data_IF_547514580444
#
_entry.id   IF_547514580444
#
_cell.length_a   1.000
_cell.length_b   1.000
_cell.length_c   1.000
_cell.angle_alpha   90.00
_cell.angle_beta   90.00
_cell.angle_gamma   90.00
#
_symmetry.space_group_name_H-M   'P 1'
#
loop_
_entity.id
_entity.type
_entity.pdbx_description
1 polymer ?
#
# COMPACT_ATOMS: atom_id res chain seq x y z
N UNK A 1 76.09 -6.77 -38.68
CA UNK A 1 75.47 -7.72 -38.87
C UNK A 1 74.44 -8.26 -38.49
N UNK A 2 73.18 -8.35 -39.43
CA UNK A 2 72.08 -8.05 -39.21
C UNK A 2 71.10 -8.93 -38.51
N UNK A 3 69.44 -8.49 -37.53
CA UNK A 3 68.81 -9.28 -36.98
C UNK A 3 68.30 -8.74 -35.86
N UNK A 4 67.35 -8.00 -36.15
CA UNK A 4 65.66 -8.04 -36.58
C UNK A 4 64.90 -9.55 -36.00
N UNK A 5 63.89 -9.67 -35.38
CA UNK A 5 63.12 -10.09 -34.80
C UNK A 5 62.27 -9.46 -33.48
N UNK A 6 61.54 -8.56 -33.23
CA UNK A 6 60.25 -8.75 -33.30
C UNK A 6 59.48 -9.77 -32.65
N UNK A 7 58.45 -8.98 -31.33
CA UNK A 7 57.06 -9.59 -30.80
C UNK A 7 56.87 -10.37 -29.94
N UNK A 8 56.93 -10.01 -28.73
CA UNK A 8 54.99 -9.40 -28.07
C UNK A 8 55.41 -9.41 -27.00
N UNK A 9 55.08 -8.90 -25.84
CA UNK A 9 54.43 -8.60 -24.88
C UNK A 9 53.13 -9.44 -24.84
N UNK A 10 52.88 -10.63 -23.84
CA UNK A 10 51.64 -10.75 -23.61
C UNK A 10 51.27 -10.55 -22.12
N UNK A 11 50.71 -9.22 -22.01
CA UNK A 11 49.92 -9.17 -20.55
C UNK A 11 48.52 -9.91 -20.62
N UNK A 12 49.25 -11.56 -20.07
CA UNK A 12 47.86 -11.71 -19.64
C UNK A 12 46.65 -11.55 -18.60
N UNK A 13 46.00 -10.54 -18.87
CA UNK A 13 44.70 -10.03 -18.39
C UNK A 13 44.05 -11.08 -18.25
N UNK A 14 43.62 -11.77 -17.64
CA UNK A 14 42.26 -12.81 -17.50
C UNK A 14 41.23 -11.92 -16.65
N UNK A 15 40.21 -10.90 -18.08
CA UNK A 15 39.26 -9.99 -17.56
C UNK A 15 37.97 -11.37 -17.70
N UNK A 16 38.13 -12.20 -16.93
CA UNK A 16 36.56 -13.05 -15.90
C UNK A 16 35.66 -11.40 -16.21
N UNK A 17 34.86 -11.64 -17.39
CA UNK A 17 33.78 -10.61 -17.76
C UNK A 17 32.93 -12.41 -17.05
N UNK A 18 32.36 -12.08 -16.04
CA UNK A 18 31.41 -12.74 -15.28
C UNK A 18 30.19 -11.49 -15.81
N UNK A 19 29.54 -12.46 -16.75
CA UNK A 19 28.39 -12.02 -17.73
C UNK A 19 27.63 -11.34 -16.75
N UNK A 20 26.95 -10.43 -16.36
CA UNK A 20 26.32 -9.60 -15.64
C UNK A 20 24.56 -10.73 -16.13
N UNK A 21 24.32 -11.35 -15.35
CA UNK A 21 23.08 -11.83 -15.14
C UNK A 21 22.43 -10.54 -15.07
N UNK A 22 21.93 -10.03 -16.18
CA UNK A 22 20.81 -8.68 -16.53
C UNK A 22 19.66 -9.96 -16.13
N UNK A 23 19.37 -10.46 -14.74
CA UNK A 23 18.04 -10.60 -14.20
C UNK A 23 17.01 -9.62 -15.29
N UNK A 24 16.09 -10.87 -16.27
CA UNK A 24 15.23 -10.52 -16.85
C UNK A 24 14.02 -9.85 -15.40
N UNK A 25 14.07 -9.04 -15.23
CA UNK A 25 13.43 -8.07 -14.80
C UNK A 25 12.27 -7.28 -15.19
N UNK A 26 11.18 -8.59 -15.51
CA UNK A 26 9.69 -7.67 -15.89
C UNK A 26 9.74 -6.96 -15.31
N UNK A 27 9.24 -5.46 -15.87
CA UNK A 27 9.33 -4.55 -15.60
C UNK A 27 7.66 -4.64 -14.56
N UNK A 28 7.70 -4.43 -13.67
CA UNK A 28 7.04 -4.89 -12.48
C UNK A 28 5.53 -3.14 -12.53
N UNK A 29 4.47 -3.38 -12.68
CA UNK A 29 3.24 -2.59 -12.78
C UNK A 29 3.25 -1.74 -11.20
N UNK A 30 2.92 -0.70 -10.82
CA UNK A 30 2.87 -0.20 -10.02
C UNK A 30 1.62 -0.73 -9.32
N UNK A 31 0.74 -1.85 -9.53
CA UNK A 31 -0.34 -2.34 -8.97
C UNK A 31 0.67 -4.00 -8.18
N UNK A 32 1.69 -4.07 -9.27
CA UNK A 32 2.36 -5.48 -8.36
C UNK A 32 3.29 -5.31 -7.53
N UNK A 33 3.91 -3.73 -7.48
CA UNK A 33 4.61 -3.37 -6.23
C UNK A 33 3.66 -3.20 -5.07
N UNK A 34 2.33 -2.56 -5.03
CA UNK A 34 1.77 -2.30 -3.88
C UNK A 34 1.28 -3.97 -3.89
N UNK A 35 0.69 -4.43 -4.50
CA UNK A 35 0.66 -6.73 -3.95
C UNK A 35 1.68 -6.78 -3.39
N UNK A 36 2.56 -6.56 -4.16
CA UNK A 36 4.20 -7.11 -3.15
C UNK A 36 4.64 -6.67 -2.07
N UNK A 37 4.55 -5.68 -1.75
CA UNK A 37 4.71 -5.42 -1.03
C UNK A 37 3.47 -5.43 0.59
N UNK A 38 2.40 -5.43 0.26
CA UNK A 38 1.57 -6.28 0.20
C UNK A 38 1.16 -7.41 1.41
N UNK A 39 2.20 -8.34 0.53
CA UNK A 39 2.52 -10.02 0.62
C UNK A 39 3.71 -9.90 1.30
N UNK A 40 5.05 -8.95 1.42
CA UNK A 40 6.08 -8.67 2.18
C UNK A 40 5.76 -8.61 3.31
N UNK A 41 4.99 -8.29 3.83
CA UNK A 41 4.35 -7.50 4.89
C UNK A 41 3.51 -8.81 5.54
N UNK A 42 2.79 -10.01 5.03
CA UNK A 42 2.22 -10.95 5.11
C UNK A 42 3.01 -11.60 6.28
N UNK A 43 4.09 -12.15 4.90
CA UNK A 43 4.83 -12.94 5.05
C UNK A 43 6.14 -12.94 6.45
N UNK A 44 6.64 -11.39 6.42
CA UNK A 44 7.57 -11.49 7.94
C UNK A 44 6.53 -11.34 8.98
N UNK A 45 5.03 -11.00 9.03
CA UNK A 45 3.88 -10.74 10.24
C UNK A 45 4.13 -12.66 10.29
N UNK A 46 4.15 -13.38 9.90
CA UNK A 46 3.89 -14.98 9.72
C UNK A 46 5.06 -15.71 10.11
N UNK A 47 6.56 -15.15 9.53
CA UNK A 47 7.71 -15.70 9.58
C UNK A 47 8.08 -15.36 11.66
N UNK A 48 7.75 -13.93 11.48
CA UNK A 48 9.12 -13.42 12.75
C UNK A 48 7.97 -12.40 13.80
N UNK A 49 6.53 -12.13 13.35
CA UNK A 49 5.91 -11.22 13.77
C UNK A 49 5.98 -9.91 13.94
N UNK A 50 7.18 -9.89 12.68
CA UNK A 50 7.46 -8.28 12.41
C UNK A 50 8.47 -7.23 13.18
N UNK A 51 9.33 -6.99 12.68
CA UNK A 51 10.13 -6.05 13.12
C UNK A 51 10.77 -4.53 12.32
N UNK A 52 10.87 -3.18 12.82
CA UNK A 52 11.37 -2.21 12.01
C UNK A 52 12.26 -2.83 10.62
N UNK A 53 13.15 -3.44 11.23
CA UNK A 53 14.50 -3.42 10.58
C UNK A 53 14.41 -4.38 8.98
N UNK A 54 13.10 -5.20 9.07
CA UNK A 54 12.59 -5.35 7.89
C UNK A 54 11.77 -5.05 7.27
N UNK A 55 10.52 -4.23 8.33
CA UNK A 55 10.05 -3.12 7.09
C UNK A 55 9.89 -2.37 6.56
N UNK A 56 11.28 -2.19 7.25
CA UNK A 56 12.13 -0.57 6.25
C UNK A 56 13.14 -0.73 5.02
N UNK A 57 13.69 -2.31 5.42
CA UNK A 57 14.23 -2.88 3.92
C UNK A 57 13.36 -3.41 3.16
N UNK A 58 11.83 -3.84 3.15
CA UNK A 58 10.86 -4.33 2.37
C UNK A 58 10.12 -2.53 1.54
N UNK A 59 9.76 -1.80 2.24
CA UNK A 59 9.49 -0.67 2.49
C UNK A 59 10.95 0.32 0.89
N UNK A 60 12.13 0.17 1.25
CA UNK A 60 13.24 0.81 0.45
C UNK A 60 12.87 -0.14 -0.35
N UNK A 61 13.04 -1.46 -0.73
CA UNK A 61 12.70 -2.12 -1.94
C UNK A 61 11.45 -1.66 -2.98
N UNK A 62 10.34 -1.69 -2.21
CA UNK A 62 8.61 -0.89 -2.80
C UNK A 62 8.98 0.48 -3.60
N UNK A 63 9.48 1.12 -2.79
CA UNK A 63 10.06 2.56 -3.03
C UNK A 63 10.59 2.75 -4.42
N UNK A 64 11.81 1.75 -4.55
CA UNK A 64 12.80 2.06 -5.47
C UNK A 64 12.14 1.44 -6.79
N UNK A 65 10.85 0.07 -6.71
CA UNK A 65 10.47 -0.38 -7.65
C UNK A 65 9.26 0.35 -8.47
N UNK A 66 8.19 1.14 -7.08
CA UNK A 66 7.35 2.05 -7.41
C UNK A 66 7.98 3.13 -8.53
N UNK A 67 9.09 3.68 -8.07
CA UNK A 67 9.81 4.73 -8.86
C UNK A 67 9.87 4.43 -10.18
N UNK A 68 10.48 3.15 -10.49
CA UNK A 68 10.52 2.76 -11.52
C UNK A 68 9.43 2.04 -12.56
N UNK A 69 8.15 1.48 -11.90
CA UNK A 69 7.31 1.50 -12.31
C UNK A 69 6.64 3.03 -12.84
N UNK A 70 6.68 3.99 -11.71
CA UNK A 70 5.72 5.07 -12.61
C UNK A 70 6.31 5.91 -13.62
N UNK A 71 8.05 5.64 -13.90
CA UNK A 71 8.72 6.09 -15.10
C UNK A 71 8.18 5.76 -16.35
N UNK A 72 7.86 3.93 -16.18
CA UNK A 72 7.77 3.12 -17.33
C UNK A 72 6.65 3.76 -18.24
N UNK A 73 6.41 3.37 -19.79
CA UNK A 73 5.16 3.86 -20.40
C UNK A 73 4.07 3.03 -20.02
N UNK A 74 3.98 2.21 -19.64
CA UNK A 74 2.70 1.01 -19.56
C UNK A 74 1.87 1.78 -18.36
N UNK A 75 2.79 1.98 -17.49
CA UNK A 75 1.74 3.32 -16.28
C UNK A 75 0.81 4.64 -16.78
N UNK A 76 0.47 4.81 -17.79
CA UNK A 76 0.31 6.22 -18.88
C UNK A 76 -1.07 5.00 -19.41
N UNK A 77 -1.35 3.70 -20.39
CA UNK A 77 -1.83 3.58 -20.37
C UNK A 77 -2.66 2.36 -19.74
N UNK A 78 -2.44 1.70 -18.71
CA UNK A 78 -3.38 1.07 -17.70
C UNK A 78 -3.47 1.68 -16.28
N UNK A 79 -4.04 2.94 -16.27
CA UNK A 79 -4.07 3.59 -15.13
C UNK A 79 -5.12 3.23 -14.58
N UNK A 80 -6.06 2.04 -14.44
CA UNK A 80 -7.23 2.13 -13.73
C UNK A 80 -7.34 0.28 -13.88
N UNK A 81 -7.47 -0.37 -12.86
CA UNK A 81 -8.10 -1.52 -12.94
C UNK A 81 -9.13 -1.71 -13.55
N UNK A 82 -9.76 -3.17 -13.00
CA UNK A 82 -11.19 -3.45 -13.57
C UNK A 82 -12.20 -3.16 -12.50
N UNK A 83 -11.79 -2.50 -11.77
CA UNK A 83 -13.05 -1.83 -10.58
C UNK A 83 -12.68 0.13 -11.10
N UNK A 84 -12.24 -0.02 -11.61
CA UNK A 84 -11.62 2.14 -12.00
C UNK A 84 -11.03 2.22 -10.73
N UNK A 85 -9.61 1.56 -9.96
CA UNK A 85 -9.02 2.04 -9.25
C UNK A 85 -7.40 2.17 -9.70
N UNK A 86 -7.02 3.27 -9.31
CA UNK A 86 -5.93 3.76 -9.60
C UNK A 86 -4.89 2.89 -8.65
N UNK A 87 -3.53 2.86 -8.33
CA UNK A 87 -2.23 2.66 -7.37
C UNK A 87 -2.63 3.74 -6.13
N UNK A 88 -2.91 4.72 -6.55
CA UNK A 88 -3.13 5.88 -5.41
C UNK A 88 -4.21 5.11 -4.61
N UNK A 89 -5.26 4.83 -5.29
CA UNK A 89 -6.17 4.24 -4.43
C UNK A 89 -5.94 2.94 -3.57
N UNK A 90 -5.02 2.24 -3.70
CA UNK A 90 -4.45 1.04 -3.01
C UNK A 90 -3.43 1.58 -2.51
N UNK A 91 -2.54 2.30 -2.52
CA UNK A 91 -1.43 2.56 -1.51
C UNK A 91 -2.32 3.28 0.07
N UNK A 92 -3.48 4.33 -0.59
CA UNK A 92 -4.34 5.63 0.43
C UNK A 92 -4.98 4.16 1.24
N UNK A 93 -5.88 3.40 0.63
CA UNK A 93 -6.82 2.54 1.10
C UNK A 93 -5.95 1.04 2.43
N UNK A 94 -4.96 1.07 1.77
CA UNK A 94 -4.10 0.05 2.36
C UNK A 94 -3.27 0.82 3.56
N UNK A 95 -2.78 1.93 3.68
CA UNK A 95 -2.35 2.70 4.94
C UNK A 95 -0.52 2.69 4.00
N UNK A 96 -0.27 2.61 3.24
CA UNK A 96 0.85 2.84 2.56
C UNK A 96 1.38 4.33 2.46
N UNK A 97 1.64 4.93 3.31
CA UNK A 97 2.12 5.96 3.36
C UNK A 97 2.93 6.37 2.40
N UNK A 98 4.14 5.98 2.51
CA UNK A 98 5.38 6.30 1.53
C UNK A 98 5.30 5.91 0.26
N UNK A 99 4.32 5.11 0.12
CA UNK A 99 3.78 4.65 -1.62
C UNK A 99 2.82 5.65 -1.69
N UNK A 100 2.13 6.81 -1.06
CA UNK A 100 1.24 8.05 -1.44
C UNK A 100 2.15 8.86 -1.75
N UNK A 101 3.05 9.53 -1.35
CA UNK A 101 4.33 10.13 -1.50
C UNK A 101 4.37 9.95 -2.44
N UNK A 102 5.21 8.54 -2.84
CA UNK A 102 5.76 8.67 -3.66
C UNK A 102 5.44 8.62 -5.26
N UNK A 103 4.23 8.48 -5.02
CA UNK A 103 2.74 8.36 -5.87
C UNK A 103 2.46 9.77 -6.63
N UNK A 104 2.57 10.73 -5.28
CA UNK A 104 2.00 12.18 -5.48
C UNK A 104 3.45 12.86 -5.88
N UNK A 105 4.46 12.59 -5.65
CA UNK A 105 5.76 13.52 -6.48
C UNK A 105 6.05 13.24 -7.68
N UNK A 106 5.10 12.29 -8.13
CA UNK A 106 5.15 12.12 -9.95
C UNK A 106 4.27 12.61 -10.44
N UNK A 107 4.89 13.19 -11.54
CA UNK A 107 3.38 14.23 -12.37
C UNK A 107 2.20 13.22 -12.65
N UNK A 108 2.35 11.70 -12.92
CA UNK A 108 0.94 11.11 -13.67
C UNK A 108 0.70 10.79 -12.34
N UNK A 109 0.67 10.53 -10.70
CA UNK A 109 0.41 9.91 -9.73
C UNK A 109 -0.89 11.30 -9.24
N UNK A 110 -0.30 12.58 -9.62
CA UNK A 110 -0.91 13.95 -9.05
C UNK A 110 -2.48 13.53 -10.24
N UNK A 111 -2.27 13.20 -11.51
CA UNK A 111 -3.39 13.27 -12.04
C UNK A 111 -4.11 12.45 -11.72
N UNK A 112 -4.23 11.18 -10.39
CA UNK A 112 -4.98 10.07 -9.90
C UNK A 112 -5.46 10.32 -8.52
N UNK A 113 -5.31 12.24 -8.33
CA UNK A 113 -5.66 12.55 -6.59
C UNK A 113 -7.51 12.16 -6.71
N UNK A 114 -8.21 12.69 -7.30
CA UNK A 114 -9.55 12.61 -7.54
C UNK A 114 -10.19 11.22 -8.20
N UNK A 115 -9.68 10.64 -9.13
CA UNK A 115 -10.00 9.77 -10.02
C UNK A 115 -10.85 8.78 -8.81
N UNK A 116 -11.95 8.68 -9.76
CA UNK A 116 -12.88 8.29 -8.52
C UNK A 116 -12.51 6.43 -9.58
N UNK A 117 -13.43 5.21 -8.39
CA UNK A 117 -13.40 4.29 -8.93
C UNK A 117 -15.21 3.30 -9.45
N UNK A 118 -15.41 2.63 -9.23
CA UNK A 118 -16.67 2.62 -9.80
C UNK A 118 -18.17 2.69 -8.97
N UNK A 119 -17.44 2.87 -7.62
CA UNK A 119 -18.26 3.28 -6.62
C UNK A 119 -18.23 4.75 -6.32
N UNK A 120 -17.83 5.46 -6.92
CA UNK A 120 -17.34 6.64 -6.83
C UNK A 120 -16.20 7.16 -5.99
N UNK A 121 -15.60 5.75 -5.12
CA UNK A 121 -14.46 6.29 -4.36
C UNK A 121 -13.38 7.08 -4.54
N UNK A 122 -12.80 7.89 -4.29
CA UNK A 122 -11.62 8.29 -4.61
C UNK A 122 -10.42 7.95 -3.56
N UNK A 123 -8.89 8.17 -3.43
CA UNK A 123 -7.90 7.57 -3.28
C UNK A 123 -7.93 8.48 -1.36
N UNK A 124 -8.72 9.80 -1.25
CA UNK A 124 -8.93 10.04 -0.15
C UNK A 124 -10.50 9.32 0.59
N UNK A 125 -11.22 8.89 -0.24
CA UNK A 125 -12.13 8.66 0.68
C UNK A 125 -12.05 7.00 1.02
N UNK A 126 -10.96 5.67 0.11
CA UNK A 126 -10.75 4.66 0.62
C UNK A 126 -9.63 5.08 1.97
N UNK A 127 -8.75 6.20 2.01
CA UNK A 127 -7.91 6.29 3.56
C UNK A 127 -9.04 6.46 4.69
N UNK A 128 -10.15 7.18 4.89
CA UNK A 128 -11.05 7.42 5.41
C UNK A 128 -11.85 6.29 5.80
N UNK A 129 -11.73 4.97 5.09
CA UNK A 129 -12.29 3.56 5.46
C UNK A 129 -11.61 3.08 6.09
N UNK A 130 -10.26 3.10 5.90
CA UNK A 130 -8.86 2.68 6.18
C UNK A 130 -8.71 1.02 6.51
N UNK A 131 -9.11 0.89 5.72
CA UNK A 131 -10.19 -0.78 5.86
C UNK A 131 -8.95 -1.76 6.34
N UNK A 132 -7.50 -1.38 6.36
CA UNK A 132 -6.61 -1.81 7.00
C UNK A 132 -6.49 -2.27 8.25
N UNK A 133 -7.42 -0.79 8.93
CA UNK A 133 -7.81 -0.61 10.51
C UNK A 133 -8.82 -1.36 11.07
N UNK A 134 -9.32 -0.72 10.18
CA UNK A 134 -11.28 -1.18 10.45
C UNK A 134 -11.68 -2.61 10.12
N UNK A 135 -10.89 -3.35 9.58
CA UNK A 135 -11.55 -4.58 9.37
C UNK A 135 -12.28 -5.29 10.10
N UNK A 136 -11.62 -5.55 11.37
CA UNK A 136 -12.03 -6.56 12.78
C UNK A 136 -13.54 -5.66 12.82
N UNK A 137 -14.12 -4.21 13.06
CA UNK A 137 -15.21 -3.69 12.94
C UNK A 137 -15.92 -3.52 11.90
N UNK A 138 -15.39 -4.02 10.75
CA UNK A 138 -16.05 -3.65 9.72
C UNK A 138 -17.39 -5.39 9.54
N UNK A 139 -16.40 -6.58 10.10
CA UNK A 139 -17.02 -8.03 10.09
C UNK A 139 -16.89 -8.07 11.61
N UNK A 140 -18.03 -7.91 11.93
CA UNK A 140 -18.47 -8.92 13.54
C UNK A 140 -18.55 -9.81 13.55
N UNK A 141 -19.71 -10.50 12.71
CA UNK A 141 -19.90 -11.67 12.66
C UNK A 141 -19.36 -12.97 12.24
N UNK A 142 -17.76 -12.21 11.87
CA UNK A 142 -16.86 -13.65 11.95
C UNK A 142 -16.38 -14.55 12.77
N UNK A 143 -16.83 -15.70 13.03
CA UNK A 143 -16.74 -16.81 13.90
C UNK A 143 -15.61 -17.20 14.12
N UNK A 144 -14.70 -17.60 12.98
CA UNK A 144 -13.73 -18.26 12.34
C UNK A 144 -12.31 -16.95 12.76
N UNK A 145 -11.88 -17.37 13.94
CA UNK A 145 -10.48 -16.39 13.96
C UNK A 145 -9.45 -16.59 13.02
N UNK A 146 -9.61 -17.60 12.39
CA UNK A 146 -8.51 -18.21 11.34
C UNK A 146 -8.38 -16.74 10.24
N UNK A 147 -9.97 -16.93 9.81
CA UNK A 147 -9.87 -15.45 8.70
C UNK A 147 -9.54 -14.30 8.92
N UNK A 148 -8.91 -13.88 10.00
CA UNK A 148 -8.36 -13.01 10.71
C UNK A 148 -6.86 -12.94 10.81
N UNK A 149 -6.73 -14.41 10.46
CA UNK A 149 -5.01 -14.31 10.55
C UNK A 149 -4.35 -13.45 9.61
N UNK A 150 -4.61 -12.84 8.50
CA UNK A 150 -3.84 -12.08 7.35
C UNK A 150 -4.08 -10.62 8.14
N UNK A 151 -4.72 -10.74 8.91
CA UNK A 151 -5.11 -9.08 9.04
C UNK A 151 -4.23 -9.04 9.95
N UNK A 152 -4.52 -10.00 11.37
CA UNK A 152 -3.61 -10.05 13.30
C UNK A 152 -2.07 -9.95 12.34
N UNK A 153 -1.70 -10.72 11.52
CA UNK A 153 -0.10 -10.94 11.65
C UNK A 153 0.56 -10.06 10.52
N UNK A 154 -0.54 -8.63 10.17
CA UNK A 154 0.03 -7.60 9.76
C UNK A 154 0.06 -6.45 10.40
N UNK A 155 -0.79 -6.01 11.37
CA UNK A 155 -1.21 -5.34 12.39
C UNK A 155 0.26 -4.68 12.66
N UNK A 156 1.08 -5.32 13.35
CA UNK A 156 2.54 -4.56 13.75
C UNK A 156 3.44 -3.87 13.15
N UNK A 157 3.04 -4.16 11.47
CA UNK A 157 3.56 -3.11 10.72
C UNK A 157 2.63 -1.81 10.89
N UNK A 158 1.58 -1.78 10.93
CA UNK A 158 0.61 -0.44 11.28
C UNK A 158 1.24 0.37 12.49
N UNK A 159 0.93 -0.61 13.82
CA UNK A 159 0.78 0.29 15.30
C UNK A 159 2.15 1.30 15.53
N UNK A 160 3.11 1.66 15.03
CA UNK A 160 3.57 2.48 15.36
C UNK A 160 3.33 3.75 14.20
N UNK A 161 3.19 3.13 12.80
CA UNK A 161 3.17 4.28 12.32
C UNK A 161 2.23 5.13 11.68
N UNK A 162 1.01 4.80 12.74
CA UNK A 162 -0.27 5.42 12.24
C UNK A 162 -0.43 6.26 11.09
N UNK A 163 -0.59 5.48 9.82
CA UNK A 163 -0.44 6.07 8.64
C UNK A 163 -1.59 7.14 7.95
N UNK A 164 -2.79 6.97 8.40
CA UNK A 164 -3.84 7.91 7.95
C UNK A 164 -3.76 8.88 8.23
N UNK A 165 -3.88 9.75 9.42
CA UNK A 165 -3.84 11.00 9.38
C UNK A 165 -2.49 11.61 8.47
N UNK A 166 -1.34 10.92 7.71
CA UNK A 166 -0.34 11.12 7.51
C UNK A 166 -0.64 11.52 6.05
N UNK A 167 -1.21 10.38 5.66
CA UNK A 167 -2.21 10.34 3.94
C UNK A 167 -3.04 11.04 3.96
N UNK A 168 -4.29 11.45 5.06
CA UNK A 168 -5.25 12.83 4.83
C UNK A 168 -4.37 13.97 4.53
N UNK A 169 -3.65 14.00 5.18
CA UNK A 169 -3.02 15.83 5.33
C UNK A 169 -2.21 15.81 3.63
N UNK A 170 -1.44 14.35 3.11
CA UNK A 170 -0.87 14.28 2.09
C UNK A 170 -1.71 14.56 0.85
N UNK A 171 -3.35 13.60 0.76
CA UNK A 171 -3.72 14.11 -0.16
C UNK A 171 -4.34 15.45 -0.26
N UNK A 172 -4.96 15.74 1.12
CA UNK A 172 -5.59 17.16 1.00
C UNK A 172 -4.50 17.97 0.58
N UNK A 173 -3.23 18.22 0.71
CA UNK A 173 -1.99 18.99 0.10
C UNK A 173 -1.80 18.95 -1.29
N UNK A 174 -2.13 18.05 -1.86
CA UNK A 174 -2.47 17.71 -3.53
C UNK A 174 -4.02 18.54 -4.26
N UNK A 175 -4.32 18.89 -3.12
CA UNK A 175 -6.04 18.97 -3.63
C UNK A 175 -6.93 18.04 -3.79
N UNK A 176 -7.02 17.11 -3.31
CA UNK A 176 -7.68 15.35 -3.04
C UNK A 176 -9.18 16.30 -2.43
N UNK A 177 -10.20 16.17 -3.36
CA UNK A 177 -11.58 16.57 -2.74
C UNK A 177 -11.87 15.63 -1.25
N UNK A 178 -12.39 16.07 -0.58
CA UNK A 178 -12.56 16.13 1.12
C UNK A 178 -13.86 15.42 0.91
N UNK A 179 -14.34 15.09 0.39
CA UNK A 179 -16.11 14.80 0.49
C UNK A 179 -16.37 13.01 0.61
N UNK A 180 -16.58 12.48 1.70
CA UNK A 180 -16.74 11.39 1.60
C UNK A 180 -18.17 10.73 1.75
N UNK A 181 -19.43 11.14 1.23
CA UNK A 181 -20.27 10.58 1.08
C UNK A 181 -20.76 9.39 0.25
N UNK A 182 -20.17 9.26 -0.60
CA UNK A 182 -19.56 7.81 -1.19
C UNK A 182 -19.20 7.28 -0.48
N UNK A 183 -17.90 7.23 0.34
CA UNK A 183 -17.50 6.23 1.09
C UNK A 183 -17.99 5.91 2.57
N UNK A 184 -19.11 6.63 2.88
CA UNK A 184 -20.28 6.89 4.01
C UNK A 184 -21.26 5.66 3.27
N UNK A 185 -21.76 5.58 2.05
CA UNK A 185 -22.39 5.31 1.59
C UNK A 185 -22.10 3.99 1.31
N UNK A 186 -20.87 3.78 0.70
CA UNK A 186 -20.32 2.25 0.56
C UNK A 186 -20.15 1.47 1.44
N UNK A 187 -19.89 2.05 3.18
CA UNK A 187 -19.13 1.17 4.60
C UNK A 187 -20.76 0.90 4.38
N UNK A 188 -22.14 2.14 4.94
CA UNK A 188 -23.21 1.54 5.19
C UNK A 188 -24.04 0.35 4.21
N UNK A 189 -23.47 0.46 2.98
CA UNK A 189 -24.30 -0.65 2.21
C UNK A 189 -23.81 -2.10 2.31
N UNK A 190 -22.18 -2.46 2.53
CA UNK A 190 -21.56 -2.96 2.60
C UNK A 190 -21.19 -3.56 3.81
N UNK A 191 -20.70 -3.20 5.17
CA UNK A 191 -20.76 -3.69 6.50
C UNK A 191 -21.54 -3.89 6.86
N UNK A 192 -21.63 -5.41 7.47
CA UNK A 192 -22.44 -6.25 8.58
C UNK A 192 -22.61 -5.57 9.88
N UNK A 193 -22.08 -5.06 10.37
CA UNK A 193 -22.37 -4.14 11.75
C UNK A 193 -24.02 -3.70 11.52
N UNK A 194 -24.58 -4.00 12.45
CA UNK A 194 -25.98 -3.78 13.15
C UNK A 194 -26.49 -3.17 14.42
N UNK A 195 -25.33 -2.83 14.74
CA UNK A 195 -25.62 -1.17 15.88
C UNK A 195 -26.48 -0.28 15.11
N UNK A 196 -27.54 0.29 15.47
CA UNK A 196 -28.02 1.35 14.73
C UNK A 196 -27.74 2.51 15.31
N UNK A 197 -27.35 3.05 16.75
CA UNK A 197 -26.64 4.26 17.10
C UNK A 197 -25.37 4.53 16.03
N UNK A 198 -24.28 3.42 15.76
CA UNK A 198 -23.17 3.94 15.18
C UNK A 198 -23.53 3.97 13.80
N UNK A 199 -24.53 3.26 12.86
CA UNK A 199 -24.76 3.46 11.52
C UNK A 199 -25.38 5.13 11.11
N UNK A 200 -25.93 5.54 12.55
CA UNK A 200 -26.27 6.88 12.18
C UNK A 200 -25.35 7.63 12.63
N UNK A 201 -24.13 7.52 13.03
CA UNK A 201 -23.05 8.54 13.70
C UNK A 201 -21.88 8.18 12.01
N UNK A 202 -22.14 7.05 11.67
CA UNK A 202 -21.51 7.14 10.07
C UNK A 202 -22.51 8.02 8.83
N UNK A 203 -23.65 8.05 8.83
CA UNK A 203 -24.56 9.14 8.13
C UNK A 203 -23.95 10.43 8.55
N UNK A 204 -24.31 10.81 9.87
CA UNK A 204 -24.01 12.36 10.02
C UNK A 204 -22.74 12.73 10.63
N UNK A 205 -21.59 12.10 10.93
CA UNK A 205 -20.23 12.17 10.97
C UNK A 205 -19.60 13.08 10.05
N UNK A 206 -18.61 14.35 10.28
CA UNK A 206 -17.57 14.82 9.60
C UNK A 206 -16.46 14.38 9.30
N UNK A 207 -16.03 13.79 10.06
CA UNK A 207 -14.35 13.29 10.71
C UNK A 207 -15.40 11.30 10.11
N UNK A 208 -14.93 10.74 8.84
CA UNK A 208 -15.50 9.25 8.97
C UNK A 208 -14.17 8.18 9.63
N UNK A 209 -13.13 8.81 8.93
CA UNK A 209 -12.32 8.09 9.71
C UNK A 209 -12.47 7.62 10.91
N UNK A 210 -12.26 9.19 11.88
CA UNK A 210 -12.15 8.91 13.57
C UNK A 210 -13.33 8.12 13.55
N UNK A 211 -14.46 8.39 13.38
CA UNK A 211 -15.53 7.66 13.73
C UNK A 211 -15.59 5.83 13.88
N UNK A 212 -14.85 5.43 12.82
CA UNK A 212 -15.02 4.06 12.42
C UNK A 212 -13.32 3.54 13.33
N UNK A 213 -12.11 4.30 13.95
CA UNK A 213 -11.05 4.05 14.04
C UNK A 213 -11.58 3.68 16.01
N UNK A 214 -12.27 4.33 16.26
CA UNK A 214 -12.94 4.44 17.75
C UNK A 214 -13.28 2.99 17.99
N UNK A 215 -14.06 2.94 17.02
CA UNK A 215 -15.18 1.22 16.82
C UNK A 215 -14.08 0.66 17.06
N UNK A 216 -13.23 0.11 15.90
CA UNK A 216 -12.05 -0.61 15.88
C UNK A 216 -11.02 -0.93 17.10
N UNK A 217 -10.74 0.43 17.84
CA UNK A 217 -9.90 0.10 18.63
C UNK A 217 -10.51 -0.70 20.32
N UNK A 218 -12.29 -0.11 20.25
CA UNK A 218 -12.90 -1.40 21.02
C UNK A 218 -12.85 -2.81 20.93
N UNK A 219 -12.74 -2.91 19.81
CA UNK A 219 -12.91 -4.31 19.08
C UNK A 219 -11.49 -5.17 19.50
N UNK A 220 -10.12 -4.44 19.25
CA UNK A 220 -9.07 -4.50 19.44
C UNK A 220 -8.58 -5.10 21.25
N UNK A 221 -9.45 -4.09 21.90
CA UNK A 221 -9.08 -4.36 23.50
C UNK A 221 -9.44 -5.46 24.17
N UNK A 222 -11.21 -5.55 23.57
CA UNK A 222 -11.69 -7.07 23.96
C UNK A 222 -11.11 -8.11 23.52
N UNK A 223 -10.22 -8.46 22.58
CA UNK A 223 -9.06 -9.52 21.88
C UNK A 223 -8.08 -9.53 22.89
N UNK A 224 -7.34 -8.17 22.87
CA UNK A 224 -6.22 -8.12 24.37
C UNK A 224 -6.64 -8.63 25.46
N UNK A 225 -8.35 -8.51 26.16
CA UNK A 225 -8.39 -8.57 27.44
C UNK A 225 -8.34 -10.34 28.03
N UNK A 226 -8.52 -11.21 26.47
CA UNK A 226 -8.75 -12.68 27.11
C UNK A 226 -7.15 -13.11 26.85
N UNK A 227 -6.76 -13.27 28.56
CA UNK A 227 -5.95 -13.99 28.53
C UNK A 227 -6.12 -14.04 30.41
#
# INVERSE_FOLDING_TARGET
>A
MYNLFCLLFALFNVLFAVPAVASDQTLQSAFDVISGFSNDIYVIGELNGGNEKDWAEKEATAAQNMIRALHSYDTVQHVKDKNGRTPLHYASGRGFHFLVEIILNHEIGVGWINAQDRYGLTPYALSQLAIADTLLFYHPEIKNPFVLVPYLVTRPYYENRDPYPKIHKLLLAHNANPVTDDAKAYWLNNCSQKDDDLRNKVTTTSDLYTTLRVGSSKVERLLGQRH
#
